data_IF_975031111734
#
_entry.id   IF_975031111734
#
_cell.length_a   1.000
_cell.length_b   1.000
_cell.length_c   1.000
_cell.angle_alpha   90.00
_cell.angle_beta   90.00
_cell.angle_gamma   90.00
#
_symmetry.space_group_name_H-M   'P 1'
#
loop_
_entity.id
_entity.type
_entity.pdbx_description
1 polymer ?
#
# COMPACT_ATOMS: atom_id res chain seq x y z
N UNK A 1 -19.38 29.03 23.67
CA UNK A 1 -18.64 29.20 24.37
C UNK A 1 -18.04 27.79 24.81
N UNK A 2 -18.02 26.67 23.37
CA UNK A 2 -17.48 25.94 23.44
C UNK A 2 -16.23 25.61 23.67
N UNK A 3 -15.81 24.82 24.74
CA UNK A 3 -14.31 24.35 24.87
C UNK A 3 -14.19 23.37 23.80
N UNK A 4 -13.11 23.67 22.83
CA UNK A 4 -12.16 22.56 22.38
C UNK A 4 -11.73 21.32 23.18
N UNK A 5 -12.25 20.60 23.44
CA UNK A 5 -11.74 19.37 23.25
C UNK A 5 -10.64 18.77 23.15
N UNK A 6 -9.44 19.14 23.13
CA UNK A 6 -8.32 18.22 22.57
C UNK A 6 -8.24 17.16 22.31
N UNK A 7 -8.31 16.72 21.20
CA UNK A 7 -8.94 15.17 20.87
C UNK A 7 -7.28 13.90 21.35
N UNK A 8 -7.50 13.76 22.84
CA UNK A 8 -6.23 12.97 23.35
C UNK A 8 -6.50 11.21 22.87
N UNK A 9 -5.75 10.29 22.74
CA UNK A 9 -6.15 9.31 22.07
C UNK A 9 -6.71 8.28 23.08
N UNK A 10 -7.11 8.18 24.28
CA UNK A 10 -7.36 7.68 25.10
C UNK A 10 -9.37 8.21 26.27
N UNK A 11 -10.19 8.15 25.58
CA UNK A 11 -11.78 7.79 26.53
C UNK A 11 -11.73 8.03 28.03
N UNK A 12 -12.43 8.76 28.34
CA UNK A 12 -12.40 8.30 30.08
C UNK A 12 -13.03 7.03 30.74
N UNK A 13 -12.01 6.23 31.11
CA UNK A 13 -12.43 5.31 32.16
C UNK A 13 -11.11 4.71 33.62
N UNK A 14 -11.49 4.79 34.89
CA UNK A 14 -11.01 4.40 35.59
C UNK A 14 -10.11 4.91 36.35
N UNK A 15 -10.06 4.97 37.42
CA UNK A 15 -8.86 5.66 38.58
C UNK A 15 -7.45 5.39 38.67
N UNK A 16 -6.56 4.21 37.61
CA UNK A 16 -5.50 3.96 37.07
C UNK A 16 -5.17 5.02 35.81
N UNK A 17 -6.26 5.47 35.14
CA UNK A 17 -6.12 6.23 34.52
C UNK A 17 -5.84 8.04 34.73
N UNK A 18 -6.45 8.24 36.14
CA UNK A 18 -5.66 9.68 36.27
C UNK A 18 -4.42 9.69 36.64
N UNK A 19 -3.24 9.02 36.71
CA UNK A 19 -2.26 9.11 37.20
C UNK A 19 -1.53 9.28 35.59
N UNK A 20 -1.77 7.85 34.92
CA UNK A 20 -1.35 7.94 33.53
C UNK A 20 -1.45 9.62 32.71
N UNK A 21 -2.51 9.86 32.90
CA UNK A 21 -2.69 11.24 32.37
C UNK A 21 -2.09 13.12 32.73
N UNK A 22 -1.80 12.44 34.48
CA UNK A 22 -1.25 13.63 34.64
C UNK A 22 0.25 13.54 34.28
N UNK A 23 0.96 12.20 34.29
CA UNK A 23 2.33 12.09 33.98
C UNK A 23 2.48 12.45 32.04
N UNK A 24 1.02 12.01 31.34
CA UNK A 24 1.24 12.20 29.97
C UNK A 24 1.11 14.03 29.71
N UNK A 25 0.31 14.82 30.56
CA UNK A 25 0.34 16.31 30.70
C UNK A 25 1.69 17.03 30.81
N UNK A 26 2.41 16.72 32.14
CA UNK A 26 3.47 16.67 32.03
C UNK A 26 4.69 16.39 31.36
N UNK A 27 5.40 15.38 30.66
CA UNK A 27 5.82 15.36 29.42
C UNK A 27 5.70 15.66 27.95
N UNK A 28 4.08 16.17 27.51
CA UNK A 28 3.99 17.14 26.99
C UNK A 28 4.06 18.58 27.46
N UNK A 29 3.89 18.81 28.46
CA UNK A 29 4.78 20.25 29.00
C UNK A 29 6.21 20.12 28.47
N UNK A 30 6.50 19.50 29.17
CA UNK A 30 8.22 19.08 29.08
C UNK A 30 8.74 19.69 27.35
N UNK A 31 8.46 18.18 26.85
CA UNK A 31 8.63 18.45 25.64
C UNK A 31 8.11 19.65 24.33
N UNK A 32 7.36 20.56 25.23
CA UNK A 32 7.41 21.88 24.38
C UNK A 32 8.27 22.66 24.10
N UNK A 33 9.49 22.59 24.96
CA UNK A 33 10.80 22.96 24.67
C UNK A 33 12.10 22.60 24.61
N UNK A 34 13.75 23.37 24.93
CA UNK A 34 14.25 22.69 24.91
C UNK A 34 14.65 21.75 26.36
N UNK A 35 15.46 21.05 26.07
CA UNK A 35 15.74 20.09 27.49
C UNK A 35 16.35 20.76 29.03
N UNK A 36 16.84 21.66 29.11
CA UNK A 36 17.49 23.10 29.63
C UNK A 36 16.30 22.88 31.39
N UNK A 37 17.18 22.64 32.11
CA UNK A 37 16.48 22.32 33.12
C UNK A 37 15.94 23.08 33.59
N UNK A 38 15.81 24.72 34.00
CA UNK A 38 15.47 25.51 34.24
C UNK A 38 14.44 25.86 33.39
N UNK A 39 14.25 25.45 32.02
CA UNK A 39 13.04 25.94 31.29
C UNK A 39 11.63 24.51 31.38
N UNK A 40 12.26 23.22 31.48
CA UNK A 40 11.72 22.03 32.16
C UNK A 40 11.17 22.36 33.51
N UNK A 41 11.35 22.96 34.18
CA UNK A 41 10.73 23.42 35.36
C UNK A 41 9.84 24.56 35.43
N UNK A 42 10.13 25.51 34.47
CA UNK A 42 9.41 26.41 34.53
C UNK A 42 7.89 25.94 33.46
N UNK A 43 7.88 25.18 32.29
CA UNK A 43 6.96 24.72 31.54
C UNK A 43 6.28 23.53 32.96
N UNK A 44 6.96 22.75 33.54
CA UNK A 44 6.02 22.04 34.53
C UNK A 44 5.11 22.69 35.38
N UNK A 45 6.00 24.26 35.98
CA UNK A 45 5.40 25.12 37.34
C UNK A 45 3.58 25.54 36.22
N UNK A 46 3.93 25.82 35.19
CA UNK A 46 2.74 26.04 34.29
C UNK A 46 1.60 25.16 34.13
N UNK A 47 2.33 23.70 33.48
CA UNK A 47 1.16 22.81 33.09
C UNK A 47 0.37 22.38 34.70
N UNK A 48 1.04 22.60 35.99
CA UNK A 48 0.26 22.07 37.17
C UNK A 48 0.19 23.23 37.76
N UNK A 49 -0.15 24.25 37.24
CA UNK A 49 -0.61 25.56 38.34
C UNK A 49 0.28 26.45 39.16
N UNK A 50 1.33 25.63 39.60
CA UNK A 50 2.27 25.68 40.96
C UNK A 50 3.40 25.07 40.57
N UNK A 51 4.43 25.38 41.72
CA UNK A 51 5.98 25.00 42.28
C UNK A 51 6.11 24.11 43.01
N UNK A 52 6.18 22.86 42.29
CA UNK A 52 6.07 21.77 43.52
C UNK A 52 7.45 21.13 43.67
N UNK A 53 7.69 20.97 45.21
CA UNK A 53 9.03 20.92 45.93
C UNK A 53 9.83 19.50 45.02
N UNK A 54 9.15 18.66 44.16
CA UNK A 54 10.02 17.65 43.62
C UNK A 54 10.16 18.13 41.73
N UNK A 55 9.60 19.30 41.39
CA UNK A 55 9.72 19.17 40.32
C UNK A 55 11.32 19.98 39.65
N UNK A 56 12.19 20.14 40.89
CA UNK A 56 13.02 20.78 40.35
C UNK A 56 14.47 19.59 39.99
N UNK A 57 14.07 18.60 40.93
CA UNK A 57 15.08 17.13 40.98
C UNK A 57 14.67 16.56 39.56
N UNK A 58 12.91 16.33 39.42
CA UNK A 58 12.93 15.71 38.19
C UNK A 58 13.34 16.47 36.97
N UNK A 59 12.91 17.86 36.64
CA UNK A 59 14.05 18.38 35.64
C UNK A 59 15.45 18.10 35.35
N UNK A 60 16.12 18.11 36.21
CA UNK A 60 17.36 18.00 35.90
C UNK A 60 17.70 16.51 35.74
N UNK A 61 17.08 15.73 36.09
CA UNK A 61 17.11 13.75 35.63
C UNK A 61 16.47 13.77 34.27
N UNK A 62 15.30 14.42 34.13
CA UNK A 62 15.13 14.56 32.66
C UNK A 62 16.26 14.95 31.74
N UNK A 63 17.17 16.42 32.03
CA UNK A 63 17.88 16.88 31.71
C UNK A 63 19.36 16.18 31.02
N UNK A 64 19.53 15.19 31.91
CA UNK A 64 20.73 14.40 32.35
C UNK A 64 20.30 13.37 31.41
N UNK A 65 19.10 12.64 31.33
CA UNK A 65 18.51 11.33 30.58
C UNK A 65 18.72 11.35 29.40
N UNK A 66 18.16 12.41 28.88
CA UNK A 66 17.72 12.64 27.26
C UNK A 66 18.33 13.26 26.73
N UNK A 67 19.40 14.83 27.43
CA UNK A 67 19.87 15.63 26.85
C UNK A 67 20.04 16.02 25.17
N UNK A 68 20.53 15.34 24.32
CA UNK A 68 20.55 15.90 22.75
C UNK A 68 19.31 15.61 22.49
N UNK A 69 19.14 13.78 22.73
CA UNK A 69 17.61 13.29 22.42
C UNK A 69 16.75 13.63 23.01
N UNK A 70 16.64 14.83 23.34
CA UNK A 70 14.94 15.54 23.66
C UNK A 70 14.49 15.61 22.76
N UNK A 71 13.52 14.54 22.33
CA UNK A 71 12.18 14.76 21.49
C UNK A 71 10.77 14.03 21.25
N UNK A 72 10.04 15.13 20.62
CA UNK A 72 8.47 14.38 20.93
C UNK A 72 8.31 13.03 20.72
N UNK A 73 9.09 12.03 19.80
CA UNK A 73 9.38 10.83 20.04
C UNK A 73 9.17 10.30 21.43
N UNK A 74 10.02 10.78 22.30
CA UNK A 74 10.77 10.37 23.47
C UNK A 74 9.55 10.47 24.24
N UNK A 75 8.18 10.34 24.07
CA UNK A 75 6.52 11.27 24.92
C UNK A 75 6.67 9.54 25.73
N UNK A 76 6.54 8.41 25.19
CA UNK A 76 6.63 7.11 26.07
C UNK A 76 7.01 6.90 27.69
N UNK A 77 8.73 7.29 26.60
CA UNK A 77 9.65 7.34 27.61
C UNK A 77 10.14 8.29 28.97
N UNK A 78 10.08 9.46 28.41
CA UNK A 78 9.74 10.29 29.26
C UNK A 78 8.43 10.71 30.59
N UNK A 79 7.28 9.92 30.19
CA UNK A 79 5.78 9.49 30.57
C UNK A 79 6.65 8.23 31.87
N UNK A 80 7.24 7.58 31.32
CA UNK A 80 7.42 6.41 32.08
C UNK A 80 8.52 6.92 33.09
N UNK A 81 9.51 7.17 33.18
CA UNK A 81 10.88 8.53 33.89
C UNK A 81 9.62 9.47 34.92
N UNK A 82 9.08 9.85 34.58
CA UNK A 82 7.96 10.86 35.38
C UNK A 82 7.02 10.14 36.53
N UNK A 83 6.61 9.05 35.69
CA UNK A 83 5.74 7.35 36.47
C UNK A 83 6.52 7.21 37.71
N UNK A 84 7.83 6.71 37.14
CA UNK A 84 8.85 6.13 38.35
C UNK A 84 9.45 7.15 39.67
N UNK A 85 8.98 8.46 38.96
CA UNK A 85 9.66 9.34 40.18
C UNK A 85 8.97 9.17 41.43
N UNK A 86 10.21 9.49 42.44
CA UNK A 86 9.81 9.26 43.94
C UNK A 86 9.09 10.35 44.29
N UNK A 87 9.47 11.93 44.09
CA UNK A 87 8.81 13.28 44.47
C UNK A 87 7.42 13.11 44.15
N UNK A 88 7.27 12.46 42.60
CA UNK A 88 6.16 12.47 41.68
C UNK A 88 4.95 11.93 42.42
N UNK A 89 5.36 10.44 42.81
CA UNK A 89 4.54 9.14 43.36
C UNK A 89 4.28 9.75 44.71
N UNK A 90 4.77 10.09 45.44
CA UNK A 90 5.14 11.05 47.10
C UNK A 90 3.75 11.99 46.80
N UNK A 91 3.56 12.65 45.61
CA UNK A 91 3.39 13.65 45.71
C UNK A 91 1.54 13.67 44.93
N UNK A 92 1.45 12.05 44.63
CA UNK A 92 0.60 12.00 44.07
C UNK A 92 -0.82 10.82 45.14
N UNK A 93 0.12 10.41 46.00
CA UNK A 93 -0.48 9.87 47.43
C UNK A 93 -1.23 10.71 48.37
N UNK A 94 -1.01 11.81 48.68
CA UNK A 94 -1.49 12.92 48.93
C UNK A 94 -2.80 13.07 49.01
N UNK A 95 -3.69 12.69 49.74
CA UNK A 95 -5.17 13.25 50.10
C UNK A 95 -5.73 14.22 49.86
N UNK A 96 -4.86 15.65 50.49
CA UNK A 96 -4.92 16.90 50.39
C UNK A 96 -4.58 18.02 49.09
N UNK A 97 -4.63 16.73 47.88
CA UNK A 97 -4.78 17.55 46.56
C UNK A 97 -3.78 17.46 45.73
N UNK A 98 -3.40 16.05 45.24
CA UNK A 98 -2.04 15.71 43.98
C UNK A 98 -2.03 16.89 43.11
N UNK A 99 -0.88 16.65 42.31
CA UNK A 99 -0.39 17.26 41.32
C UNK A 99 -1.60 16.93 40.08
N UNK A 100 -2.38 17.85 39.62
CA UNK A 100 -3.29 18.04 38.80
C UNK A 100 -2.60 18.70 37.34
N UNK A 101 -3.35 18.18 35.92
CA UNK A 101 -3.03 19.14 35.07
C UNK A 101 -3.74 20.74 35.03
N UNK A 102 -3.36 21.84 34.87
CA UNK A 102 -4.13 22.97 34.93
C UNK A 102 -3.94 23.31 33.52
N UNK A 103 -2.79 23.13 33.24
CA UNK A 103 -2.21 23.95 31.46
C UNK A 103 -1.84 22.68 30.63
N UNK A 104 -2.54 22.66 29.54
CA UNK A 104 -2.00 21.23 28.09
C UNK A 104 -1.33 22.43 27.50
N UNK A 105 0.20 21.91 27.29
CA UNK A 105 1.05 22.23 26.14
C UNK A 105 0.85 21.14 24.54
N UNK A 106 0.50 21.98 24.01
CA UNK A 106 0.37 21.17 22.80
C UNK A 106 1.45 20.50 22.22
N UNK A 107 1.60 19.49 21.98
CA UNK A 107 2.96 18.79 21.40
C UNK A 107 3.24 19.68 19.86
N UNK A 108 4.15 20.12 19.63
CA UNK A 108 3.99 20.55 18.02
C UNK A 108 4.92 19.21 17.49
N UNK A 109 3.54 18.76 16.72
CA UNK A 109 4.37 17.22 16.06
C UNK A 109 5.30 17.51 14.93
N UNK A 110 6.11 17.36 14.77
CA UNK A 110 7.23 17.17 14.58
C UNK A 110 7.53 15.86 13.29
N UNK A 111 7.70 15.79 11.99
CA UNK A 111 7.59 14.65 11.12
C UNK A 111 9.62 14.26 11.40
N UNK A 112 9.53 13.09 11.23
CA UNK A 112 11.13 12.70 11.13
C UNK A 112 11.57 11.76 10.50
N UNK A 113 11.76 12.23 9.15
CA UNK A 113 12.01 11.53 7.85
C UNK A 113 13.04 10.55 8.15
N UNK A 114 13.21 8.86 7.93
CA UNK A 114 13.78 8.01 7.95
C UNK A 114 15.15 8.63 6.86
N UNK A 115 16.28 8.27 7.86
CA UNK A 115 17.50 8.39 6.73
C UNK A 115 17.29 6.57 5.90
N UNK A 116 16.93 6.30 4.96
CA UNK A 116 17.32 5.77 3.81
C UNK A 116 17.80 5.72 2.60
N UNK A 117 18.86 5.05 2.49
CA UNK A 117 19.81 4.85 0.77
C UNK A 117 18.88 4.91 0.26
N UNK A 118 18.68 6.39 -0.95
CA UNK A 118 18.31 6.49 -2.13
C UNK A 118 16.59 6.87 -2.13
N UNK A 119 16.48 7.22 -0.98
CA UNK A 119 15.12 7.99 -0.30
C UNK A 119 15.21 9.70 -1.02
N UNK A 120 14.46 10.29 -1.64
CA UNK A 120 14.58 11.62 -1.48
C UNK A 120 13.93 12.23 -0.60
N UNK A 121 13.74 13.51 -0.31
CA UNK A 121 13.68 14.52 0.65
C UNK A 121 11.56 14.26 0.44
N UNK A 122 10.97 13.83 1.41
CA UNK A 122 9.31 13.83 1.60
C UNK A 122 9.13 15.07 2.09
N UNK A 123 7.61 15.10 1.19
CA UNK A 123 7.21 16.29 2.41
C UNK A 123 7.20 16.54 3.52
N UNK A 124 7.31 17.84 4.15
CA UNK A 124 7.44 17.82 5.30
C UNK A 124 6.03 18.50 6.06
N UNK A 125 5.34 17.35 6.67
CA UNK A 125 4.14 17.50 7.01
C UNK A 125 3.57 17.38 8.19
N UNK A 126 3.69 18.21 8.84
CA UNK A 126 4.02 17.85 10.39
C UNK A 126 2.40 17.96 11.45
N UNK A 127 1.85 18.49 10.39
CA UNK A 127 0.61 19.03 11.03
C UNK A 127 -0.69 18.63 9.76
N UNK A 128 -2.13 19.03 9.97
CA UNK A 128 -3.25 19.01 9.32
C UNK A 128 -3.37 19.79 8.46
N UNK A 129 -2.96 21.20 8.65
CA UNK A 129 -3.01 22.69 7.88
C UNK A 129 -1.97 22.45 6.77
N UNK A 130 -0.74 22.00 7.02
CA UNK A 130 0.52 21.44 5.95
C UNK A 130 -0.26 20.81 5.03
N UNK A 131 -0.62 19.30 5.78
CA UNK A 131 -1.11 18.34 4.84
C UNK A 131 -2.82 18.88 4.11
N UNK A 132 -3.22 19.64 4.05
CA UNK A 132 -3.96 20.25 3.45
C UNK A 132 -3.82 21.14 2.73
N UNK A 133 -2.69 21.98 2.96
CA UNK A 133 -2.07 23.15 2.53
C UNK A 133 -1.59 22.36 0.90
N UNK A 134 -0.49 21.46 1.14
CA UNK A 134 -0.19 20.54 0.62
C UNK A 134 -0.89 20.31 -0.94
N UNK A 135 -1.69 19.82 -0.26
CA UNK A 135 -3.04 18.75 -0.96
C UNK A 135 -3.93 19.57 -2.07
N UNK A 136 -3.87 21.12 -1.75
CA UNK A 136 -4.57 22.41 -2.00
C UNK A 136 -6.47 22.20 -2.13
N UNK A 137 -6.62 21.94 0.04
CA UNK A 137 -7.64 21.93 0.29
C UNK A 137 -8.16 22.61 0.88
N UNK A 138 -9.17 22.56 1.76
CA UNK A 138 -9.33 23.17 3.22
C UNK A 138 -9.28 22.21 4.47
N UNK A 139 -8.97 22.51 5.52
CA UNK A 139 -9.41 20.89 6.64
C UNK A 139 -10.42 20.50 6.62
N UNK A 140 -11.29 21.04 6.74
CA UNK A 140 -12.82 20.60 6.23
C UNK A 140 -13.02 19.54 4.92
N UNK A 141 -12.42 20.10 3.77
CA UNK A 141 -12.38 19.41 2.86
C UNK A 141 -11.52 18.12 3.07
N UNK A 142 -10.41 18.48 3.43
CA UNK A 142 -9.50 17.36 4.01
C UNK A 142 -10.00 16.22 4.94
N UNK A 143 -10.75 16.30 5.72
CA UNK A 143 -11.43 15.70 6.80
C UNK A 143 -12.91 15.33 5.90
N UNK A 144 -13.73 15.95 4.89
CA UNK A 144 -14.49 15.11 4.02
C UNK A 144 -14.10 13.74 2.97
N UNK A 145 -12.79 14.27 2.85
CA UNK A 145 -12.45 13.45 1.83
C UNK A 145 -11.38 12.24 2.57
N UNK A 146 -10.72 12.12 3.66
CA UNK A 146 -10.18 11.37 4.27
C UNK A 146 -10.38 10.08 4.93
N UNK A 147 -12.15 10.85 6.12
CA UNK A 147 -13.14 10.31 6.37
C UNK A 147 -12.32 9.30 7.44
N UNK A 148 -11.87 9.77 8.64
CA UNK A 148 -10.28 9.25 9.17
C UNK A 148 -11.33 8.15 10.30
N UNK A 149 -12.12 8.12 11.04
CA UNK A 149 -13.22 7.80 11.80
C UNK A 149 -14.41 6.72 11.14
N UNK A 150 -14.47 6.66 9.16
CA UNK A 150 -15.01 6.11 8.78
C UNK A 150 -16.80 5.51 9.05
N UNK A 151 -17.22 7.30 9.55
CA UNK A 151 -18.57 7.59 9.90
C UNK A 151 -19.14 8.00 8.76
N UNK A 152 -18.67 8.05 7.37
CA UNK A 152 -19.37 8.31 6.61
C UNK A 152 -19.51 6.79 5.42
N UNK A 153 -20.52 6.49 6.00
CA UNK A 153 -21.19 5.30 4.58
C UNK A 153 -22.24 6.39 3.28
N UNK A 154 -21.64 6.96 3.06
CA UNK A 154 -23.05 7.28 1.57
C UNK A 154 -23.75 6.19 0.72
N UNK A 155 -24.85 6.56 0.39
CA UNK A 155 -24.97 5.54 -0.65
C UNK A 155 -23.93 4.98 -1.49
N UNK A 156 -24.49 4.03 -2.19
CA UNK A 156 -23.04 4.11 -3.52
C UNK A 156 -23.21 5.12 -4.20
N UNK A 157 -24.47 5.46 -4.62
CA UNK A 157 -24.61 5.90 -5.94
C UNK A 157 -25.22 7.83 -5.72
N UNK A 158 -24.84 7.78 -4.76
CA UNK A 158 -24.84 9.28 -3.82
C UNK A 158 -23.24 9.93 -5.02
N UNK A 159 -24.13 11.32 -4.99
CA UNK A 159 -23.19 12.34 -5.64
C UNK A 159 -21.89 12.39 -4.63
N UNK A 160 -22.26 12.53 -3.12
CA UNK A 160 -21.72 13.03 -1.84
C UNK A 160 -20.57 11.96 -1.69
N UNK A 161 -20.81 10.09 -2.57
CA UNK A 161 -20.10 8.74 -2.34
C UNK A 161 -18.50 8.93 -3.05
N UNK A 162 -17.32 8.66 -2.52
CA UNK A 162 -16.09 9.35 -3.24
C UNK A 162 -15.82 8.10 -4.42
N UNK A 163 -16.48 6.98 -4.16
CA UNK A 163 -15.98 5.98 -5.25
C UNK A 163 -17.14 5.69 -6.42
N UNK A 164 -16.63 4.94 -7.20
CA UNK A 164 -17.96 4.13 -8.33
C UNK A 164 -17.23 2.63 -8.35
N UNK A 165 -18.26 2.14 -8.13
CA UNK A 165 -18.37 0.74 -8.10
C UNK A 165 -18.44 -0.85 -9.21
N UNK A 166 -17.39 -1.26 -9.82
CA UNK A 166 -17.81 -1.89 -11.42
C UNK A 166 -17.18 -3.34 -10.61
N UNK A 167 -18.27 -4.77 -10.90
CA UNK A 167 -17.86 -6.17 -10.80
C UNK A 167 -17.68 -6.38 -12.29
N UNK A 168 -16.42 -7.21 -11.78
CA UNK A 168 -15.73 -7.67 -13.24
C UNK A 168 -15.36 -8.99 -13.11
N UNK A 169 -16.05 -10.03 -14.06
CA UNK A 169 -15.58 -11.30 -13.69
C UNK A 169 -14.10 -11.39 -14.40
N UNK A 170 -13.55 -12.77 -13.57
CA UNK A 170 -12.29 -13.17 -13.56
C UNK A 170 -12.52 -14.39 -15.14
N UNK A 171 -11.38 -14.59 -15.14
CA UNK A 171 -11.35 -15.85 -16.43
C UNK A 171 -11.36 -17.02 -15.85
N UNK A 172 -11.01 -17.05 -14.51
CA UNK A 172 -11.31 -17.90 -13.74
C UNK A 172 -12.90 -18.37 -12.48
N UNK A 173 -13.49 -17.49 -13.78
CA UNK A 173 -14.89 -17.35 -13.14
C UNK A 173 -15.54 -16.60 -11.94
N UNK A 174 -14.03 -16.36 -11.22
CA UNK A 174 -14.33 -15.54 -9.82
C UNK A 174 -14.88 -14.40 -10.03
N UNK A 175 -15.22 -12.98 -9.32
CA UNK A 175 -16.09 -12.28 -9.40
C UNK A 175 -14.74 -11.32 -8.88
N UNK A 176 -14.42 -9.90 -9.12
CA UNK A 176 -13.52 -8.55 -8.62
C UNK A 176 -14.26 -7.42 -8.64
N UNK A 177 -13.93 -6.76 -6.88
CA UNK A 177 -14.32 -5.95 -7.43
C UNK A 177 -13.43 -4.64 -7.70
N UNK A 178 -14.08 -3.36 -8.59
CA UNK A 178 -12.91 -2.51 -9.23
C UNK A 178 -13.93 -1.22 -8.37
N UNK A 179 -12.95 -0.56 -7.43
CA UNK A 179 -13.12 0.54 -6.25
C UNK A 179 -13.15 1.74 -7.44
N UNK A 180 -13.19 2.49 -8.19
CA UNK A 180 -12.60 3.66 -9.03
C UNK A 180 -13.11 4.95 -8.05
N UNK A 181 -11.73 5.82 -7.55
CA UNK A 181 -12.32 7.08 -7.21
C UNK A 181 -12.70 7.80 -8.23
N UNK A 182 -14.01 8.41 -7.54
CA UNK A 182 -14.27 10.37 -8.87
C UNK A 182 -12.97 11.08 -8.49
N UNK A 183 -13.49 12.41 -9.25
CA UNK A 183 -12.33 12.80 -9.79
C UNK A 183 -11.35 13.60 -8.84
N UNK A 184 -12.30 14.09 -7.86
CA UNK A 184 -11.54 14.66 -7.31
C UNK A 184 -10.48 14.20 -5.73
N UNK A 185 -10.99 13.24 -5.69
CA UNK A 185 -10.31 12.06 -5.07
C UNK A 185 -9.10 11.50 -5.68
N UNK A 186 -9.57 11.11 -6.98
CA UNK A 186 -8.36 10.53 -8.09
C UNK A 186 -7.23 11.56 -8.17
N UNK A 187 -7.50 12.57 -7.85
CA UNK A 187 -6.43 13.72 -8.00
C UNK A 187 -5.71 13.81 -7.10
N UNK A 188 -6.34 13.78 -5.67
CA UNK A 188 -5.42 13.63 -4.34
C UNK A 188 -4.60 12.39 -4.35
N UNK A 189 -4.97 11.53 -5.22
CA UNK A 189 -4.32 10.16 -4.76
C UNK A 189 -3.05 10.15 -5.55
N UNK A 190 -3.48 10.92 -7.03
CA UNK A 190 -2.34 11.16 -7.73
C UNK A 190 -0.49 11.97 -7.14
N UNK A 191 -1.81 12.54 -6.82
CA UNK A 191 -0.48 13.88 -5.82
C UNK A 191 -0.04 13.09 -4.11
N UNK A 192 -0.37 12.61 -3.69
CA UNK A 192 -0.02 11.68 -3.01
C UNK A 192 1.42 10.62 -3.53
N UNK A 193 0.46 9.61 -4.90
CA UNK A 193 1.41 9.25 -5.18
C UNK A 193 2.54 9.46 -6.22
N UNK A 194 2.60 10.58 -6.68
CA UNK A 194 3.74 11.35 -7.36
C UNK A 194 4.44 12.42 -6.64
N UNK A 195 3.94 12.69 -5.32
CA UNK A 195 4.66 13.91 -3.85
C UNK A 195 5.10 12.91 -3.19
N UNK A 196 4.69 11.45 -3.01
CA UNK A 196 5.10 11.02 -1.40
C UNK A 196 5.69 9.89 -1.76
N UNK A 197 5.03 8.94 -2.67
CA UNK A 197 5.00 7.25 -2.48
C UNK A 197 5.98 6.97 -3.78
N UNK A 198 5.80 8.23 -4.82
CA UNK A 198 7.49 7.73 -5.86
C UNK A 198 8.43 8.00 -5.24
N UNK A 199 8.85 8.68 -4.60
CA UNK A 199 9.91 8.88 -3.75
C UNK A 199 10.82 7.71 -3.18
N UNK A 200 9.66 7.10 -2.62
CA UNK A 200 10.07 6.19 -1.50
C UNK A 200 10.19 4.69 -2.22
N UNK A 201 11.68 4.48 -2.27
CA UNK A 201 12.09 2.85 -2.81
C UNK A 201 11.65 1.88 -2.84
N UNK A 202 11.17 1.25 -3.56
CA UNK A 202 10.89 -0.03 -3.57
C UNK A 202 11.71 -1.05 -3.53
N UNK A 203 11.51 -2.33 -3.23
CA UNK A 203 12.41 -3.13 -3.47
C UNK A 203 13.11 -3.86 -4.67
N UNK A 204 14.06 -4.00 -5.29
CA UNK A 204 14.28 -4.53 -6.45
C UNK A 204 13.69 -5.87 -7.50
N UNK A 205 13.48 -6.59 -6.21
CA UNK A 205 12.01 -7.17 -6.99
C UNK A 205 11.19 -7.21 -7.49
N UNK A 206 10.47 -5.86 -6.87
CA UNK A 206 9.26 -5.69 -7.64
C UNK A 206 9.19 -5.05 -8.84
N UNK A 207 8.28 -5.53 -9.78
CA UNK A 207 8.85 -5.07 -11.32
C UNK A 207 7.03 -5.02 -11.53
N UNK A 208 6.42 -5.20 -11.09
CA UNK A 208 4.78 -4.72 -11.60
C UNK A 208 4.78 -3.25 -10.80
N UNK A 209 4.07 -2.42 -12.20
CA UNK A 209 3.56 -0.89 -11.33
C UNK A 209 4.52 -0.33 -11.25
N UNK A 210 6.23 -0.27 -11.62
CA UNK A 210 7.40 0.53 -11.49
C UNK A 210 8.15 1.34 -12.05
N UNK A 211 7.99 2.45 -11.92
CA UNK A 211 8.63 3.10 -13.30
C UNK A 211 9.81 2.88 -14.01
N UNK A 212 9.99 2.21 -15.13
CA UNK A 212 11.24 1.77 -15.63
C UNK A 212 11.29 0.75 -16.10
N UNK A 213 10.37 -0.19 -14.87
CA UNK A 213 10.24 -1.82 -14.86
C UNK A 213 8.74 -1.94 -15.77
N UNK A 214 9.10 -3.13 -16.84
CA UNK A 214 7.43 -3.54 -17.37
C UNK A 214 7.66 -5.35 -17.42
N UNK A 215 6.96 -5.67 -18.16
CA UNK A 215 6.75 -7.45 -18.46
C UNK A 215 7.77 -8.22 -18.93
N UNK A 216 8.64 -7.06 -19.95
CA UNK A 216 9.25 -7.37 -20.71
C UNK A 216 10.81 -8.06 -19.84
N UNK A 217 10.88 -6.81 -18.79
CA UNK A 217 12.38 -7.15 -17.60
C UNK A 217 11.89 -8.09 -17.04
N UNK A 218 10.56 -8.47 -16.39
CA UNK A 218 10.86 -9.49 -15.19
C UNK A 218 10.20 -11.07 -16.02
N UNK A 219 9.98 -10.50 -17.38
CA UNK A 219 10.13 -11.87 -18.38
C UNK A 219 11.76 -12.24 -18.65
N UNK A 220 12.56 -11.77 -18.87
CA UNK A 220 14.14 -11.30 -19.47
C UNK A 220 14.26 -12.11 -18.06
N UNK A 221 14.46 -11.68 -16.58
CA UNK A 221 14.88 -12.07 -15.70
C UNK A 221 14.71 -13.58 -15.62
N UNK A 222 13.73 -14.12 -16.05
CA UNK A 222 13.33 -15.65 -15.87
C UNK A 222 13.96 -16.37 -17.17
N UNK A 223 13.89 -15.73 -18.28
CA UNK A 223 13.84 -16.57 -19.29
C UNK A 223 15.41 -17.55 -19.27
N UNK A 224 15.07 -18.69 -20.65
CA UNK A 224 16.07 -19.85 -20.61
C UNK A 224 16.36 -20.24 -19.00
N UNK A 225 15.23 -20.40 -17.92
CA UNK A 225 15.67 -21.11 -17.30
C UNK A 225 15.28 -22.81 -17.00
N UNK A 226 15.54 -23.46 -16.31
CA UNK A 226 15.39 -24.89 -16.58
C UNK A 226 13.97 -24.97 -15.94
N UNK A 227 13.78 -24.73 -14.80
CA UNK A 227 12.45 -24.44 -14.00
C UNK A 227 12.11 -22.92 -13.83
N UNK A 228 10.50 -22.78 -13.57
CA UNK A 228 9.77 -21.98 -12.86
C UNK A 228 8.54 -22.63 -11.73
N UNK A 229 8.92 -21.52 -10.64
CA UNK A 229 8.12 -21.86 -9.56
C UNK A 229 7.35 -20.38 -9.68
N UNK A 230 5.88 -20.70 -9.45
CA UNK A 230 5.29 -19.62 -9.77
C UNK A 230 4.09 -19.64 -8.41
N UNK A 231 3.44 -18.77 -7.93
CA UNK A 231 2.67 -18.45 -6.60
C UNK A 231 2.06 -17.14 -7.17
N UNK A 232 1.16 -16.97 -7.17
CA UNK A 232 -0.28 -16.02 -7.38
C UNK A 232 -0.71 -15.62 -5.60
N UNK A 233 -1.04 -14.49 -5.28
CA UNK A 233 -0.86 -13.51 -4.12
C UNK A 233 -2.59 -13.21 -4.14
N UNK A 234 -3.44 -14.08 -2.93
CA UNK A 234 -4.83 -13.39 -3.05
C UNK A 234 -5.62 -12.47 -2.41
N UNK A 235 -5.95 -12.21 -3.72
CA UNK A 235 -6.92 -10.37 -3.19
C UNK A 235 -6.05 -9.42 -2.82
N UNK A 236 -4.44 -9.43 -3.56
CA UNK A 236 -3.16 -8.23 -2.95
C UNK A 236 -3.63 -7.21 -2.77
N UNK A 237 -4.69 -6.63 -3.09
CA UNK A 237 -4.98 -5.18 -2.84
C UNK A 237 -5.86 -4.86 -1.59
N UNK A 238 -6.91 -5.98 -1.76
CA UNK A 238 -7.86 -5.66 -0.46
C UNK A 238 -6.99 -6.45 0.96
N UNK A 239 -6.38 -7.38 0.61
CA UNK A 239 -5.56 -8.46 1.67
C UNK A 239 -4.75 -7.20 2.35
N UNK A 240 -4.39 -5.67 1.94
CA UNK A 240 -3.98 -4.70 2.46
C UNK A 240 -4.67 -4.19 3.11
N UNK A 241 -4.66 -3.99 4.79
CA UNK A 241 -5.68 -3.47 5.74
C UNK A 241 -5.06 -1.55 5.79
N UNK A 242 -5.72 -0.98 6.37
CA UNK A 242 -5.42 0.21 6.66
C UNK A 242 -4.74 0.21 7.46
N UNK A 243 -4.44 -0.47 8.84
CA UNK A 243 -3.70 -0.56 9.82
C UNK A 243 -1.97 -0.47 9.15
N UNK A 244 -1.90 -1.32 8.17
CA UNK A 244 -0.62 -2.00 7.62
C UNK A 244 -0.17 -0.51 6.60
N UNK A 245 -1.13 0.57 6.26
CA UNK A 245 -1.21 1.53 5.73
C UNK A 245 -0.12 2.68 7.11
N UNK A 246 -1.43 2.75 6.96
CA UNK A 246 -1.19 3.53 8.47
C UNK A 246 0.69 3.28 9.28
N UNK A 247 0.66 1.88 9.64
CA UNK A 247 2.44 1.43 10.03
C UNK A 247 3.16 2.22 8.91
N UNK A 248 3.36 2.21 7.44
CA UNK A 248 4.10 2.73 6.26
C UNK A 248 4.18 4.28 6.37
N UNK A 249 2.71 4.81 6.63
CA UNK A 249 3.36 6.15 6.52
C UNK A 249 3.91 6.55 8.06
N UNK A 250 3.65 6.28 9.28
CA UNK A 250 4.23 6.23 10.19
C UNK A 250 5.91 5.96 10.43
N UNK A 251 6.46 5.15 9.30
CA UNK A 251 7.38 4.76 8.88
C UNK A 251 8.32 5.69 8.29
N UNK A 252 7.23 6.44 7.16
CA UNK A 252 7.90 7.70 6.97
C UNK A 252 8.23 8.32 7.54
N UNK A 253 7.88 8.47 8.71
CA UNK A 253 7.99 9.52 9.66
C UNK A 253 6.97 10.77 9.61
N UNK A 254 5.60 10.36 9.14
CA UNK A 254 4.75 11.48 9.49
C UNK A 254 4.08 11.53 10.85
N UNK A 255 3.65 11.93 11.52
CA UNK A 255 2.80 11.90 12.84
C UNK A 255 1.44 11.42 12.60
N UNK A 256 0.95 10.78 14.15
CA UNK A 256 -0.30 9.72 14.28
C UNK A 256 -1.28 10.34 12.98
N UNK A 257 -1.31 11.80 13.49
CA UNK A 257 -2.77 12.57 13.15
C UNK A 257 -2.96 12.40 11.31
N UNK A 258 -1.94 12.97 10.92
CA UNK A 258 -1.04 12.98 9.13
C UNK A 258 -1.40 11.94 8.82
N UNK A 259 -0.84 10.68 9.99
CA UNK A 259 -0.63 9.46 8.97
C UNK A 259 -2.12 8.64 8.84
N UNK A 260 -3.17 9.19 9.93
CA UNK A 260 -4.48 8.69 9.88
C UNK A 260 -5.08 9.00 8.43
N UNK A 261 -4.87 10.69 8.24
CA UNK A 261 -5.55 11.16 7.42
C UNK A 261 -5.02 10.50 5.78
N UNK A 262 -3.20 10.86 6.34
CA UNK A 262 -3.20 9.61 4.45
C UNK A 262 -3.33 8.55 4.37
N UNK A 263 -4.02 7.87 5.19
CA UNK A 263 -4.33 6.13 5.27
C UNK A 263 -5.97 6.40 5.15
N UNK A 264 -6.04 7.36 5.52
CA UNK A 264 -8.12 7.73 5.34
C UNK A 264 -7.96 8.03 3.13
N UNK A 265 -7.12 8.87 3.17
CA UNK A 265 -7.51 9.38 1.68
C UNK A 265 -7.13 8.26 0.59
N UNK A 266 -6.30 7.14 0.97
CA UNK A 266 -5.60 5.93 0.13
C UNK A 266 -6.22 4.27 0.45
N UNK A 267 -6.98 4.11 1.56
CA UNK A 267 -7.99 3.38 1.72
C UNK A 267 -9.35 3.14 1.89
N UNK A 268 -9.95 2.17 1.43
CA UNK A 268 -11.43 2.18 1.65
C UNK A 268 -12.43 1.31 2.17
N UNK A 269 -13.26 1.32 2.84
CA UNK A 269 -14.24 0.64 2.91
C UNK A 269 -15.63 0.21 2.13
N UNK A 270 -16.00 -0.36 1.74
CA UNK A 270 -16.91 -0.87 0.55
C UNK A 270 -18.54 -1.12 1.13
N UNK A 271 -19.39 -0.44 0.80
CA UNK A 271 -20.28 -0.25 1.65
C UNK A 271 -21.49 -1.62 1.78
N UNK A 272 -22.00 -2.19 2.54
CA UNK A 272 -22.38 -3.69 2.67
C UNK A 272 -23.58 -3.96 1.39
N UNK A 273 -24.40 -2.72 0.86
CA UNK A 273 -25.33 -2.72 -0.25
C UNK A 273 -24.51 -3.52 -1.53
N UNK A 274 -23.29 -3.03 -1.65
CA UNK A 274 -22.65 -3.26 -2.90
C UNK A 274 -21.95 -4.88 -3.07
N UNK A 275 -21.64 -4.84 -1.88
CA UNK A 275 -21.39 -6.21 -1.63
C UNK A 275 -22.47 -7.79 -1.61
N UNK A 276 -23.91 -7.22 -1.13
CA UNK A 276 -25.13 -8.31 -1.23
C UNK A 276 -25.31 -8.09 -2.77
N UNK A 277 -25.30 -6.99 -3.20
CA UNK A 277 -25.46 -7.24 -5.50
C UNK A 277 -24.44 -7.97 -6.03
N UNK A 278 -24.01 -9.25 -5.47
CA UNK A 278 -23.38 -9.92 -6.11
C UNK A 278 -24.07 -10.17 -7.20
N UNK A 279 -23.36 -10.25 -8.57
CA UNK A 279 -23.37 -10.46 -10.04
C UNK A 279 -23.55 -12.22 -10.30
N UNK A 280 -24.54 -12.69 -9.93
CA UNK A 280 -23.93 -14.18 -9.62
C UNK A 280 -24.67 -14.61 -11.22
N UNK A 281 -23.73 -15.67 -11.34
CA UNK A 281 -24.04 -16.20 -12.89
C UNK A 281 -25.31 -17.39 -12.81
N UNK A 282 -25.82 -17.88 -13.43
CA UNK A 282 -26.84 -18.90 -13.58
C UNK A 282 -25.82 -20.17 -13.28
N UNK A 283 -24.91 -20.45 -13.44
CA UNK A 283 -23.83 -21.99 -13.49
C UNK A 283 -23.45 -21.52 -12.23
N UNK A 284 -23.51 -20.68 -11.10
CA UNK A 284 -22.46 -20.34 -9.80
C UNK A 284 -23.21 -21.66 -9.05
N UNK A 285 -22.32 -22.50 -8.82
CA UNK A 285 -22.50 -23.19 -7.69
C UNK A 285 -23.15 -22.72 -6.34
N UNK A 286 -24.08 -22.97 -4.94
CA UNK A 286 -23.97 -22.66 -3.89
C UNK A 286 -22.43 -22.63 -2.78
N UNK A 287 -22.05 -23.19 -3.00
CA UNK A 287 -20.89 -23.02 -2.66
C UNK A 287 -20.06 -21.82 -3.02
N UNK A 288 -19.44 -21.68 -4.35
CA UNK A 288 -19.30 -21.02 -4.86
C UNK A 288 -19.40 -19.40 -4.73
N UNK A 289 -21.07 -19.37 -5.07
CA UNK A 289 -21.61 -18.01 -4.04
C UNK A 289 -21.34 -17.98 -2.94
N UNK A 290 -21.61 -18.69 -1.67
CA UNK A 290 -21.02 -18.75 0.01
C UNK A 290 -19.46 -18.18 -0.32
N UNK A 291 -18.75 -18.83 -1.08
CA UNK A 291 -17.44 -18.15 -0.72
C UNK A 291 -16.91 -17.04 -1.61
N UNK A 292 -17.82 -16.29 -2.06
CA UNK A 292 -18.05 -15.33 -3.03
C UNK A 292 -17.42 -14.31 -1.82
N UNK A 293 -19.59 -14.53 -1.30
CA UNK A 293 -19.61 -13.53 -0.37
C UNK A 293 -19.13 -13.14 0.58
N UNK A 294 -18.57 -14.87 1.17
CA UNK A 294 -17.38 -14.59 2.52
C UNK A 294 -16.64 -13.18 2.57
N UNK A 295 -15.59 -13.82 1.03
CA UNK A 295 -14.78 -12.82 0.87
C UNK A 295 -15.41 -11.33 0.32
N UNK A 296 -16.60 -11.26 -0.36
CA UNK A 296 -16.70 -9.80 -0.56
C UNK A 296 -17.02 -8.66 1.17
N UNK A 297 -17.38 -9.82 2.07
CA UNK A 297 -17.91 -9.21 2.93
C UNK A 297 -16.64 -8.94 3.62
N UNK A 298 -14.94 -9.04 3.40
CA UNK A 298 -14.43 -8.43 4.19
C UNK A 298 -13.83 -7.69 3.49
N UNK A 299 -14.43 -6.88 2.13
CA UNK A 299 -14.05 -5.23 1.81
C UNK A 299 -14.89 -4.54 2.70
N UNK A 300 -15.71 -4.94 3.68
CA UNK A 300 -16.43 -4.04 4.55
C UNK A 300 -15.41 -3.62 5.46
N UNK A 301 -14.49 -4.38 5.50
CA UNK A 301 -13.20 -3.50 6.48
C UNK A 301 -12.37 -2.32 5.38
N UNK A 302 -11.76 -1.34 6.15
CA UNK A 302 -10.86 -0.39 5.78
C UNK A 302 -10.06 -0.93 4.73
N UNK A 303 -9.81 -1.25 3.61
CA UNK A 303 -8.28 -2.00 2.48
C UNK A 303 -8.02 -1.27 1.25
N UNK A 304 -7.02 -1.76 0.80
CA UNK A 304 -6.49 -0.77 -0.08
C UNK A 304 -7.30 -0.95 -1.61
N UNK A 305 -7.91 0.47 -1.91
CA UNK A 305 -8.99 -0.22 -2.93
C UNK A 305 -8.46 -1.00 -4.27
N UNK A 306 -8.72 -1.43 -5.33
CA UNK A 306 -8.66 -2.00 -6.46
C UNK A 306 -9.15 -1.32 -7.63
N UNK A 307 -8.57 0.10 -7.51
CA UNK A 307 -9.03 0.72 -8.91
C UNK A 307 -8.17 2.00 -8.76
N UNK A 308 -7.75 2.50 -7.02
CA UNK A 308 -7.21 3.64 -7.06
C UNK A 308 -5.96 3.92 -7.95
N UNK A 309 -5.28 5.16 -8.09
CA UNK A 309 -3.52 5.47 -8.46
C UNK A 309 -2.97 5.01 -7.46
N UNK A 310 -3.23 5.81 -6.28
CA UNK A 310 -1.94 5.19 -5.37
C UNK A 310 -1.62 3.74 -4.62
N UNK A 311 -2.92 3.01 -5.11
CA UNK A 311 -2.50 1.38 -4.27
C UNK A 311 -1.51 0.70 -5.36
N UNK A 312 -1.18 0.56 -6.40
CA UNK A 312 0.31 -0.28 -6.32
C UNK A 312 0.93 0.15 -5.99
N UNK A 313 1.58 1.77 -6.08
CA UNK A 313 2.67 1.89 -5.09
C UNK A 313 2.74 1.73 -3.48
N UNK A 314 1.47 1.95 -3.15
CA UNK A 314 1.24 1.69 -1.61
C UNK A 314 1.86 -0.45 -1.21
N UNK A 315 1.09 -0.97 -2.13
CA UNK A 315 1.02 -2.07 -1.90
C UNK A 315 2.56 -2.91 -2.40
N UNK A 316 3.18 -2.03 -3.54
CA UNK A 316 4.58 -2.60 -3.14
C UNK A 316 5.37 -2.00 -1.95
N UNK A 317 5.11 -0.73 -1.35
CA UNK A 317 6.00 -0.65 -0.44
C UNK A 317 5.47 -1.65 0.88
N UNK A 318 4.50 -2.08 0.92
CA UNK A 318 4.00 -3.07 2.39
C UNK A 318 4.06 -4.46 1.78
N UNK A 319 4.75 -4.79 1.12
CA UNK A 319 5.59 -5.97 -0.01
C UNK A 319 6.72 -6.20 0.31
N UNK A 320 7.39 -4.78 0.84
CA UNK A 320 8.61 -4.75 0.80
C UNK A 320 9.62 -5.85 1.78
N UNK A 321 8.91 -6.04 2.69
CA UNK A 321 9.88 -7.28 3.43
C UNK A 321 9.23 -9.04 2.98
N UNK A 322 8.24 -8.88 2.69
CA UNK A 322 8.28 -9.80 1.83
C UNK A 322 8.79 -9.98 0.92
N UNK A 323 9.36 -8.93 -0.27
CA UNK A 323 10.67 -9.37 -1.13
C UNK A 323 11.74 -9.46 -0.76
N UNK A 324 11.64 -8.67 0.58
CA UNK A 324 13.15 -9.14 1.23
C UNK A 324 13.46 -10.29 1.54
N UNK A 325 12.32 -11.05 1.84
CA UNK A 325 13.01 -12.30 2.84
C UNK A 325 13.01 -13.90 1.70
N UNK A 326 11.63 -13.43 0.44
CA UNK A 326 12.04 -14.24 -0.75
C UNK A 326 12.96 -13.86 -1.81
N UNK A 327 13.28 -12.92 -1.51
CA UNK A 327 15.36 -12.53 -1.85
C UNK A 327 16.31 -13.51 -1.80
N UNK A 328 16.23 -12.94 0.10
CA UNK A 328 16.67 -14.05 0.57
C UNK A 328 17.16 -14.96 0.61
N UNK A 329 15.57 -16.23 0.44
CA UNK A 329 15.24 -17.47 0.18
C UNK A 329 15.79 -18.17 -0.98
N UNK A 330 15.59 -16.71 -1.55
CA UNK A 330 15.61 -17.55 -3.50
C UNK A 330 17.29 -17.26 -3.76
N UNK A 331 18.41 -16.65 -3.33
CA UNK A 331 19.54 -16.52 -3.31
C UNK A 331 20.22 -18.04 -2.51
N UNK A 332 19.62 -18.29 -1.09
CA UNK A 332 20.40 -19.41 -0.42
C UNK A 332 19.34 -20.28 -1.55
N UNK A 333 18.54 -20.57 -2.07
CA UNK A 333 18.33 -22.04 -3.37
C UNK A 333 18.91 -21.50 -4.76
N UNK A 334 19.87 -20.55 -4.89
CA UNK A 334 20.51 -20.48 -6.51
C UNK A 334 19.41 -20.02 -7.37
N UNK A 335 18.27 -19.38 -6.93
CA UNK A 335 16.83 -19.34 -7.63
C UNK A 335 17.55 -17.74 -7.66
N UNK A 336 16.53 -17.55 -8.79
CA UNK A 336 16.36 -15.69 -9.14
C UNK A 336 14.53 -15.48 -8.31
N UNK A 337 14.60 -14.35 -8.17
CA UNK A 337 13.22 -14.19 -7.64
C UNK A 337 13.12 -12.78 -8.37
N UNK A 338 11.76 -12.43 -8.70
CA UNK A 338 10.89 -11.29 -8.79
C UNK A 338 9.21 -11.39 -8.63
N UNK A 339 8.80 -10.44 -7.96
CA UNK A 339 7.18 -10.01 -8.00
C UNK A 339 6.74 -8.81 -9.46
N UNK A 340 5.83 -9.99 -10.00
CA UNK A 340 5.04 -8.90 -10.41
C UNK A 340 3.58 -8.55 -10.42
N UNK A 341 2.82 -7.53 -9.14
CA UNK A 341 2.03 -6.89 -8.44
C UNK A 341 1.81 -8.70 -7.26
N UNK A 342 0.91 -9.28 -8.17
CA UNK A 342 0.25 -10.08 -7.22
C UNK A 342 1.36 -11.70 -7.50
N UNK A 343 2.29 -11.69 -8.60
CA UNK A 343 2.87 -12.62 -9.15
C UNK A 343 3.95 -13.30 -8.54
N UNK A 344 4.11 -13.89 -8.18
CA UNK A 344 5.60 -14.42 -7.42
C UNK A 344 6.14 -15.44 -8.61
N UNK A 345 7.68 -15.50 -8.69
CA UNK A 345 8.14 -16.29 -9.59
C UNK A 345 9.32 -15.85 -9.36
N UNK A 346 9.67 -17.84 -9.26
CA UNK A 346 11.18 -17.98 -8.65
C UNK A 346 11.53 -18.88 -10.08
N UNK A 347 12.80 -19.19 -10.16
CA UNK A 347 13.52 -19.76 -11.48
C UNK A 347 15.05 -20.26 -11.15
N UNK A 348 15.20 -20.91 -11.92
CA UNK A 348 17.07 -21.98 -11.45
C UNK A 348 17.00 -22.98 -12.47
N UNK A 349 17.95 -23.55 -12.40
CA UNK A 349 18.47 -24.93 -12.25
C UNK A 349 18.85 -26.05 -11.21
N UNK A 350 17.29 -26.21 -11.06
CA UNK A 350 16.78 -27.41 -10.55
C UNK A 350 15.68 -28.04 -10.49
N UNK A 351 15.33 -29.49 -10.30
CA UNK A 351 15.08 -30.72 -10.14
C UNK A 351 13.98 -30.10 -9.84
N UNK A 352 12.36 -31.01 -10.27
CA UNK A 352 10.98 -30.86 -9.97
C UNK A 352 10.75 -30.97 -8.33
N UNK A 353 11.55 -31.67 -7.77
CA UNK A 353 11.31 -32.01 -6.12
C UNK A 353 11.96 -30.52 -5.45
N UNK A 354 13.07 -29.93 -5.66
CA UNK A 354 13.39 -28.59 -5.13
C UNK A 354 12.37 -27.59 -5.71
N UNK A 355 11.64 -27.71 -6.65
CA UNK A 355 10.63 -27.23 -7.27
C UNK A 355 9.38 -26.69 -5.74
N UNK A 356 8.86 -27.98 -5.52
CA UNK A 356 8.31 -28.35 -4.91
C UNK A 356 8.47 -27.97 -3.63
N UNK A 357 9.90 -28.11 -3.18
CA UNK A 357 10.43 -27.23 -1.50
C UNK A 357 10.57 -26.11 -1.89
N UNK A 358 10.47 -25.52 -2.99
CA UNK A 358 10.78 -23.78 -2.82
C UNK A 358 9.10 -23.52 -2.87
N UNK A 359 8.44 -23.93 -3.38
CA UNK A 359 7.23 -23.68 -3.44
C UNK A 359 6.49 -23.97 -1.93
N UNK A 360 6.80 -24.75 -0.98
CA UNK A 360 6.36 -24.70 -0.12
C UNK A 360 7.17 -23.47 1.47
N UNK A 361 8.10 -23.17 0.79
CA UNK A 361 8.97 -22.56 2.06
C UNK A 361 8.27 -20.90 1.09
N UNK A 362 8.23 -20.73 -0.29
CA UNK A 362 7.09 -19.30 -0.59
C UNK A 362 5.92 -19.55 0.27
N UNK A 363 5.28 -20.17 0.13
CA UNK A 363 3.83 -20.66 1.20
C UNK A 363 4.01 -20.13 2.56
N UNK A 364 4.79 -20.56 3.29
CA UNK A 364 5.16 -20.05 4.64
C UNK A 364 5.93 -18.87 5.11
N UNK A 365 6.84 -18.46 4.09
CA UNK A 365 6.97 -16.81 3.64
C UNK A 365 5.44 -15.98 3.51
N UNK A 366 5.06 -16.37 2.52
CA UNK A 366 3.96 -15.35 2.37
C UNK A 366 2.71 -15.69 3.26
N UNK A 367 2.70 -16.75 4.29
CA UNK A 367 1.89 -16.49 5.20
C UNK A 367 2.36 -15.76 6.63
N UNK A 368 3.24 -15.70 7.11
CA UNK A 368 4.27 -14.83 8.02
C UNK A 368 4.10 -13.73 7.79
N UNK A 369 4.49 -13.12 6.70
CA UNK A 369 4.13 -12.03 6.38
C UNK A 369 2.77 -11.12 6.01
N UNK A 370 1.79 -11.66 5.88
CA UNK A 370 0.22 -12.28 5.85
C UNK A 370 -0.59 -11.52 5.17
N UNK A 371 0.27 -12.41 3.91
CA UNK A 371 -0.24 -12.54 2.51
C UNK A 371 -1.28 -14.21 2.27
N UNK A 372 -2.03 -14.17 1.55
CA UNK A 372 -2.65 -15.63 1.44
C UNK A 372 -2.38 -15.97 0.11
N UNK A 373 -1.34 -17.37 -0.13
CA UNK A 373 -1.14 -18.26 -1.09
C UNK A 373 -2.83 -18.11 -1.88
N UNK A 374 -2.23 -18.29 -3.53
CA UNK A 374 -3.11 -19.13 -4.33
C UNK A 374 -2.96 -20.22 -4.99
N UNK A 375 -3.05 -21.17 -4.28
CA UNK A 375 -2.46 -22.30 -4.51
C UNK A 375 -3.43 -23.32 -6.07
N UNK A 376 -4.64 -22.22 -6.69
CA UNK A 376 -4.86 -22.70 -7.96
C UNK A 376 -4.34 -22.45 -8.66
N UNK A 377 -3.53 -21.10 -8.58
CA UNK A 377 -2.43 -20.45 -9.98
C UNK A 377 -0.82 -21.24 -9.70
N UNK A 378 -1.00 -21.84 -8.29
CA UNK A 378 0.50 -22.24 -8.02
C UNK A 378 1.13 -23.63 -8.92
N UNK A 379 2.81 -23.26 -9.60
CA UNK A 379 2.98 -24.58 -10.48
C UNK A 379 4.09 -23.98 -10.71
N UNK A 380 4.88 -25.80 -10.87
CA UNK A 380 6.21 -25.58 -11.02
C UNK A 380 6.43 -26.59 -12.37
N UNK A 381 6.80 -25.99 -13.17
CA UNK A 381 7.05 -25.69 -15.04
C UNK A 381 8.67 -25.73 -15.43
N UNK A 382 8.67 -27.27 -15.98
CA UNK A 382 10.14 -27.54 -16.26
C UNK A 382 10.16 -26.92 -18.07
N UNK A 383 11.31 -27.04 -18.24
CA UNK A 383 11.73 -26.72 -19.60
C UNK A 383 11.04 -27.22 -21.17
N UNK A 384 10.40 -28.30 -20.87
CA UNK A 384 9.74 -29.44 -21.67
C UNK A 384 8.34 -28.88 -21.80
N UNK A 385 7.67 -27.75 -20.98
CA UNK A 385 6.69 -27.26 -21.23
C UNK A 385 6.82 -25.57 -21.04
N UNK A 386 5.36 -25.40 -21.88
CA UNK A 386 5.46 -23.78 -22.10
C UNK A 386 5.82 -22.86 -20.56
N UNK A 387 6.81 -22.41 -20.49
CA UNK A 387 6.79 -21.56 -19.14
C UNK A 387 6.53 -20.24 -19.81
N UNK A 388 4.98 -20.05 -18.94
CA UNK A 388 5.00 -18.37 -18.77
C UNK A 388 4.65 -17.75 -18.02
N UNK A 389 4.70 -16.01 -18.26
CA UNK A 389 4.97 -15.42 -17.02
C UNK A 389 4.32 -14.12 -17.93
N UNK A 390 3.93 -13.48 -16.79
CA UNK A 390 2.95 -12.38 -17.39
C UNK A 390 2.76 -12.07 -18.91
N UNK A 391 1.52 -13.28 -19.43
CA UNK A 391 1.74 -13.19 -20.59
C UNK A 391 2.75 -13.23 -21.72
N UNK A 392 3.96 -13.42 -21.38
CA UNK A 392 4.71 -13.96 -22.06
C UNK A 392 5.64 -15.31 -22.09
N UNK A 393 5.87 -16.27 -23.26
CA UNK A 393 6.71 -17.53 -22.93
C UNK A 393 8.38 -16.82 -23.06
N UNK A 394 8.67 -17.36 -21.60
CA UNK A 394 10.24 -17.24 -21.44
C UNK A 394 11.08 -18.34 -21.66
N UNK A 395 10.89 -19.68 -22.48
CA UNK A 395 11.45 -20.47 -22.16
C UNK A 395 12.94 -20.79 -22.85
N UNK A 396 13.41 -19.87 -23.73
CA UNK A 396 14.79 -19.61 -24.38
C UNK A 396 14.72 -17.66 -23.88
N UNK A 397 14.17 -17.44 -24.28
CA UNK A 397 13.97 -15.79 -24.03
C UNK A 397 12.70 -15.15 -24.09
N UNK A 398 12.18 -14.08 -24.16
CA UNK A 398 10.68 -13.56 -24.10
C UNK A 398 10.58 -13.65 -25.39
N UNK A 399 8.99 -13.91 -25.53
CA UNK A 399 8.25 -14.13 -26.59
C UNK A 399 6.81 -14.55 -26.40
N UNK A 400 5.81 -13.52 -27.26
CA UNK A 400 4.41 -14.22 -27.57
C UNK A 400 4.07 -15.65 -27.50
N UNK A 401 3.21 -15.83 -27.09
CA UNK A 401 2.79 -17.44 -26.87
C UNK A 401 2.08 -17.55 -28.67
N UNK A 402 2.88 -18.72 -29.39
CA UNK A 402 2.65 -19.28 -30.46
C UNK A 402 1.63 -19.17 -31.06
N UNK A 403 0.36 -19.59 -30.29
CA UNK A 403 -0.92 -19.29 -31.06
C UNK A 403 -1.71 -17.53 -30.87
N UNK A 404 -0.67 -16.59 -30.49
CA UNK A 404 -0.81 -15.66 -30.28
C UNK A 404 -0.33 -15.12 -31.29
N UNK A 405 0.71 -15.56 -31.89
CA UNK A 405 1.50 -14.87 -33.07
C UNK A 405 1.02 -15.61 -34.01
N UNK A 406 0.72 -16.57 -33.99
CA UNK A 406 0.39 -17.44 -35.62
C UNK A 406 -1.04 -16.48 -35.91
N UNK A 407 -1.49 -16.40 -34.65
CA UNK A 407 -2.95 -15.78 -34.63
C UNK A 407 -3.20 -14.13 -35.52
N UNK A 408 -2.11 -13.75 -34.94
CA UNK A 408 -2.02 -11.92 -35.17
C UNK A 408 -1.43 -12.31 -37.16
N UNK A 409 -0.34 -12.88 -37.15
CA UNK A 409 0.18 -13.74 -38.59
C UNK A 409 -0.72 -13.53 -39.55
N UNK A 410 -2.11 -14.21 -39.35
CA UNK A 410 -3.23 -14.38 -39.84
C UNK A 410 -3.80 -13.71 -40.39
N UNK A 411 -4.46 -12.76 -39.00
CA UNK A 411 -5.13 -11.85 -39.18
C UNK A 411 -4.31 -10.88 -40.47
N UNK A 412 -3.33 -9.83 -40.43
CA UNK A 412 -2.28 -9.42 -41.09
C UNK A 412 -2.34 -10.04 -42.46
N UNK A 413 -1.92 -11.55 -42.44
CA UNK A 413 -1.93 -11.59 -44.44
C UNK A 413 -3.17 -11.78 -44.61
N UNK A 414 -4.53 -12.54 -43.57
CA UNK A 414 -5.48 -11.83 -44.71
C UNK A 414 -6.28 -10.51 -44.78
N UNK A 415 -5.93 -9.90 -44.18
CA UNK A 415 -5.99 -8.15 -44.18
C UNK A 415 -5.71 -7.45 -45.56
N UNK A 416 -4.39 -8.38 -46.43
CA UNK A 416 -3.60 -7.88 -47.73
C UNK A 416 -4.32 -8.83 -48.34
N UNK A 417 -4.83 -10.24 -48.18
CA UNK A 417 -5.79 -10.42 -49.39
C UNK A 417 -7.33 -10.38 -49.71
N UNK A 418 -8.11 -9.71 -48.42
CA UNK A 418 -9.53 -10.15 -48.15
C UNK A 418 -9.52 -8.52 -47.82
N UNK A 419 -8.90 -7.67 -47.61
CA UNK A 419 -9.04 -6.67 -47.14
C UNK A 419 -9.23 -6.33 -45.66
N UNK A 420 -9.01 -5.20 -44.65
CA UNK A 420 -9.02 -5.28 -43.51
C UNK A 420 -10.01 -5.45 -42.84
N UNK A 421 -11.57 -4.92 -43.67
CA UNK A 421 -13.06 -4.99 -42.71
C UNK A 421 -13.25 -6.69 -42.54
N UNK A 422 -12.86 -7.59 -43.74
CA UNK A 422 -13.29 -9.09 -43.04
C UNK A 422 -12.57 -9.39 -42.38
N UNK A 423 -11.70 -9.20 -41.55
CA UNK A 423 -10.66 -9.07 -40.06
C UNK A 423 -11.09 -8.46 -38.66
N UNK A 424 -12.03 -7.39 -38.80
CA UNK A 424 -12.26 -6.80 -38.10
C UNK A 424 -13.60 -7.40 -36.99
N UNK A 425 -13.70 -8.46 -36.67
CA UNK A 425 -14.71 -9.50 -35.60
C UNK A 425 -15.06 -8.54 -34.47
N UNK A 426 -13.90 -7.48 -34.33
CA UNK A 426 -14.37 -6.78 -32.48
C UNK A 426 -15.17 -5.40 -32.88
N UNK A 427 -15.23 -5.44 -34.12
CA UNK A 427 -15.94 -4.03 -34.48
C UNK A 427 -15.46 -2.76 -34.00
N UNK A 428 -14.02 -3.07 -34.17
CA UNK A 428 -12.95 -1.91 -33.42
C UNK A 428 -12.96 -0.48 -34.43
N UNK A 429 -13.49 0.29 -33.94
CA UNK A 429 -13.52 1.42 -34.38
C UNK A 429 -12.38 1.86 -35.34
N UNK A 430 -10.69 2.20 -34.75
CA UNK A 430 -9.79 2.17 -35.18
C UNK A 430 -8.89 1.15 -35.16
N UNK A 431 -9.28 0.02 -36.68
CA UNK A 431 -8.26 -1.40 -37.28
C UNK A 431 -7.25 -1.48 -36.90
N UNK A 432 -7.43 -0.16 -37.61
CA UNK A 432 -5.00 -0.08 -38.19
C UNK A 432 -4.57 0.13 -37.02
N UNK A 433 -4.84 1.16 -36.30
CA UNK A 433 -4.52 1.36 -34.96
C UNK A 433 -4.42 0.18 -33.62
N UNK A 434 -5.37 -0.49 -33.59
CA UNK A 434 -5.39 -1.54 -32.99
C UNK A 434 -4.41 -2.90 -33.47
N UNK A 435 -4.47 -2.91 -34.46
CA UNK A 435 -3.58 -4.04 -35.05
C UNK A 435 -1.96 -3.28 -35.01
N UNK A 436 -2.07 -2.16 -35.20
CA UNK A 436 -0.46 -1.53 -34.87
C UNK A 436 0.21 -1.72 -33.59
N UNK A 437 -0.94 -1.24 -32.87
CA UNK A 437 -0.45 -1.92 -31.30
C UNK A 437 0.05 -2.82 -30.82
N UNK A 438 -0.53 -3.99 -32.28
CA UNK A 438 -0.40 -5.45 -31.48
C UNK A 438 1.05 -5.67 -32.19
N UNK A 439 1.23 -5.02 -33.07
CA UNK A 439 2.51 -5.51 -33.95
C UNK A 439 3.64 -4.54 -33.44
N UNK A 440 3.62 -3.72 -32.61
CA UNK A 440 4.45 -2.38 -32.36
C UNK A 440 4.75 -3.28 -30.85
N UNK A 441 4.04 -3.90 -29.93
CA UNK A 441 4.60 -5.12 -28.68
C UNK A 441 4.68 -5.95 -29.37
N UNK A 442 4.60 -6.77 -30.43
CA UNK A 442 5.68 -7.89 -30.82
C UNK A 442 7.00 -7.72 -31.10
N UNK A 443 7.03 -6.19 -31.48
CA UNK A 443 8.25 -6.23 -32.55
C UNK A 443 9.28 -5.41 -30.46
N UNK A 444 8.47 -5.05 -29.90
CA UNK A 444 9.09 -4.85 -27.98
C UNK A 444 9.49 -6.34 -27.51
N UNK A 445 8.62 -7.00 -27.62
CA UNK A 445 9.05 -8.44 -27.38
C UNK A 445 10.38 -9.51 -27.66
N UNK A 446 9.78 -9.30 -28.99
CA UNK A 446 11.19 -9.85 -29.28
C UNK A 446 11.30 -9.28 -31.45
N UNK A 447 12.17 -8.51 -31.21
CA UNK A 447 12.66 -7.36 -32.66
C UNK A 447 12.42 -8.63 -33.87
N UNK A 448 12.86 -9.56 -33.92
CA UNK A 448 13.23 -10.19 -35.03
C UNK A 448 11.81 -10.57 -35.43
N UNK A 449 10.98 -11.20 -35.09
CA UNK A 449 9.57 -11.97 -35.16
C UNK A 449 8.79 -10.67 -35.18
N UNK A 450 9.32 -9.37 -34.63
CA UNK A 450 8.28 -8.16 -34.37
C UNK A 450 7.99 -7.71 -35.85
N UNK A 451 9.49 -7.48 -36.40
CA UNK A 451 9.75 -7.05 -37.88
C UNK A 451 9.16 -7.87 -38.97
N UNK A 452 8.96 -9.28 -39.09
CA UNK A 452 8.40 -10.06 -39.86
C UNK A 452 6.70 -9.69 -40.23
N UNK A 453 5.97 -9.28 -38.56
CA UNK A 453 4.66 -9.00 -38.56
C UNK A 453 4.65 -7.10 -38.98
N UNK A 454 5.56 -6.83 -39.20
CA UNK A 454 5.06 -5.32 -39.49
C UNK A 454 5.56 -5.41 -40.80
N UNK A 455 6.37 -5.98 -41.37
CA UNK A 455 6.68 -6.24 -42.98
C UNK A 455 5.36 -6.91 -43.78
N UNK A 456 4.31 -7.50 -43.03
CA UNK A 456 2.95 -7.68 -43.26
C UNK A 456 2.40 -6.64 -43.07
N UNK A 457 2.22 -6.32 -41.87
CA UNK A 457 1.04 -4.82 -41.57
C UNK A 457 1.43 -3.74 -42.50
N UNK A 458 2.52 -3.21 -43.14
CA UNK A 458 3.07 -2.52 -43.95
C UNK A 458 2.42 -2.29 -45.32
N UNK A 459 2.31 -3.93 -45.48
CA UNK A 459 1.33 -4.77 -47.10
C UNK A 459 0.26 -4.09 -46.80
N UNK A 460 -0.92 -3.66 -46.03
CA UNK A 460 -2.24 -3.58 -46.50
C UNK A 460 -2.28 -2.67 -46.62
N UNK A 461 -3.00 -2.63 -47.92
CA UNK A 461 -3.91 -1.44 -48.35
C UNK A 461 -5.56 -1.38 -47.17
N UNK A 462 -5.35 -0.38 -46.99
CA UNK A 462 -5.97 0.25 -45.55
C UNK A 462 -7.04 1.19 -46.14
N UNK A 463 -7.28 1.14 -47.66
CA UNK A 463 -8.19 2.25 -48.51
C UNK A 463 -9.50 0.93 -48.96
N UNK A 464 -9.18 -0.42 -48.79
CA UNK A 464 -10.23 -1.30 -48.84
C UNK A 464 -10.94 -1.54 -47.61
N UNK A 465 -11.31 -1.00 -47.01
CA UNK A 465 -12.15 -1.58 -45.79
C UNK A 465 -13.04 -0.03 -45.10
#
# INVERSE_FOLDING_TARGET
MDEEEADLPFGPAHAGRGLARVALGLAAAFLAGSSEAAGLRERGRQALGRDWPWLPSLALRIHFAFGSEFSPDRLEDLQSLILGDPGFAKALADPDGGPRIRAWFPLHAQMASPVVPGLQALPQLATLDQLADWLELSVDDLDWFADPQAWRAPKPDSPIAHYRYHWRRKRDGGLRLIEAPKPRLRRLQRRILHGLLDPVPVHPAAMGCVRGRGVIDHAGLHAGQLRLVKLDLRDFYPGIRASRIHALFRSLGYPTKVARYLTGLTTHCSPPRILHALPFGEYDSPEQRMHTRRRAMSLCDRHLPQGAPSSPALANLCAYRLDLRLAGAARACGARYSRYVDDLCFSGAFDAAQGHRILAMIDDIVREEGFEPNWRKAAVVGAGAAQRLTGLTVNRHPNLPRAEYDRLKAILTNCQRHGPSSQNKGNHRDFRAHLQGRVAWACAVNPARGEKLRSLFDRIDWRQG
#
